data_IF_372237131516
#
_entry.id   IF_372237131516
#
_cell.length_a   1.000
_cell.length_b   1.000
_cell.length_c   1.000
_cell.angle_alpha   90.00
_cell.angle_beta   90.00
_cell.angle_gamma   90.00
#
_symmetry.space_group_name_H-M   'P 1'
#
loop_
_entity.id
_entity.type
_entity.pdbx_description
1 polymer ?
#
# COMPACT_ATOMS: atom_id res chain seq x y z
N UNK A 1 -21.75 -16.65 20.15
CA UNK A 1 -22.11 -17.49 20.21
C UNK A 1 -22.01 -18.09 21.87
N UNK A 2 -22.51 -19.35 22.33
CA UNK A 2 -22.53 -19.77 23.35
C UNK A 2 -22.08 -21.25 23.78
N UNK A 3 -20.87 -21.13 25.18
CA UNK A 3 -20.08 -22.41 25.18
C UNK A 3 -21.38 -23.09 25.82
N UNK A 4 -20.96 -24.90 26.59
CA UNK A 4 -21.97 -25.51 26.80
C UNK A 4 -22.66 -25.36 28.17
N UNK A 5 -22.03 -24.18 28.76
CA UNK A 5 -22.22 -23.88 30.26
C UNK A 5 -22.84 -22.23 30.14
N UNK A 6 -23.20 -21.96 28.56
CA UNK A 6 -24.38 -21.03 28.30
C UNK A 6 -23.93 -19.51 28.70
N UNK A 7 -22.16 -19.59 28.98
CA UNK A 7 -21.12 -18.25 28.73
C UNK A 7 -21.53 -17.63 27.48
N UNK A 8 -21.44 -16.31 27.04
CA UNK A 8 -21.98 -15.31 25.65
C UNK A 8 -20.44 -15.29 25.48
N UNK A 9 -20.61 -15.30 24.14
CA UNK A 9 -18.77 -15.58 23.72
C UNK A 9 -18.89 -14.88 22.26
N UNK A 10 -18.17 -14.50 21.70
CA UNK A 10 -17.69 -13.79 20.40
C UNK A 10 -16.73 -14.95 19.24
N UNK A 11 -16.90 -15.14 18.58
CA UNK A 11 -16.02 -16.17 17.46
C UNK A 11 -15.75 -15.29 16.43
N UNK A 12 -14.27 -14.89 15.95
CA UNK A 12 -13.44 -14.47 15.27
C UNK A 12 -12.73 -15.60 13.76
N UNK A 13 -13.50 -15.64 12.76
CA UNK A 13 -12.76 -16.34 11.89
C UNK A 13 -11.73 -14.75 10.82
N UNK A 14 -10.69 -15.82 10.76
CA UNK A 14 -9.92 -14.99 9.59
C UNK A 14 -8.92 -15.94 8.47
N UNK A 15 -8.04 -15.26 8.42
CA UNK A 15 -6.94 -15.85 7.47
C UNK A 15 -6.28 -16.81 7.87
N UNK A 16 -5.88 -16.98 9.62
CA UNK A 16 -4.68 -17.66 10.16
C UNK A 16 -5.90 -18.81 11.04
N UNK A 17 -6.69 -18.65 10.95
CA UNK A 17 -7.53 -19.23 12.16
C UNK A 17 -8.92 -19.51 12.46
N UNK A 18 -9.57 -19.64 13.56
CA UNK A 18 -10.48 -19.27 14.41
C UNK A 18 -10.15 -18.96 15.87
N UNK A 19 -11.00 -17.74 15.95
CA UNK A 19 -10.21 -17.24 17.92
C UNK A 19 -11.99 -17.13 18.39
N UNK A 20 -11.93 -17.27 19.47
CA UNK A 20 -12.93 -17.34 20.48
C UNK A 20 -12.72 -16.05 21.63
N UNK A 21 -13.00 -14.89 21.64
CA UNK A 21 -13.29 -13.77 22.67
C UNK A 21 -14.26 -13.80 23.52
N UNK A 22 -14.01 -12.98 24.55
CA UNK A 22 -14.58 -12.37 25.77
C UNK A 22 -15.45 -11.02 24.85
N UNK A 23 -16.98 -11.00 25.13
CA UNK A 23 -17.83 -10.06 25.00
C UNK A 23 -16.70 -8.51 25.03
N UNK A 24 -16.04 -8.76 26.25
CA UNK A 24 -15.28 -7.20 26.59
C UNK A 24 -14.25 -7.14 25.74
N UNK A 25 -13.54 -8.18 25.64
CA UNK A 25 -12.63 -8.48 25.49
C UNK A 25 -12.09 -8.52 23.73
N UNK A 26 -12.11 -7.76 22.28
CA UNK A 26 -12.02 -8.12 21.28
C UNK A 26 -10.93 -8.24 20.66
N UNK A 27 -9.82 -7.80 21.48
CA UNK A 27 -8.50 -7.59 20.64
C UNK A 27 -7.51 -8.68 20.94
N UNK A 28 -7.79 -9.58 22.29
CA UNK A 28 -6.78 -10.75 22.95
C UNK A 28 -8.14 -11.81 22.38
N UNK A 29 -7.53 -12.65 22.07
CA UNK A 29 -7.99 -14.11 22.10
C UNK A 29 -8.20 -15.11 23.27
N UNK A 30 -9.43 -15.25 23.91
CA UNK A 30 -9.23 -16.70 24.73
C UNK A 30 -8.77 -17.77 24.38
N UNK A 31 -8.70 -18.63 22.91
CA UNK A 31 -8.47 -19.34 22.75
C UNK A 31 -8.70 -18.99 21.28
N UNK A 32 -7.77 -19.96 20.85
CA UNK A 32 -7.57 -19.87 19.07
C UNK A 32 -7.14 -21.14 18.25
N UNK A 33 -7.94 -21.10 17.20
CA UNK A 33 -7.76 -22.97 16.40
C UNK A 33 -7.03 -22.00 15.21
N UNK A 34 -5.32 -22.57 15.00
CA UNK A 34 -4.74 -22.39 13.80
C UNK A 34 -5.49 -23.30 12.52
N UNK A 35 -5.44 -22.95 11.55
CA UNK A 35 -6.29 -23.67 9.84
C UNK A 35 -5.48 -25.07 10.26
N UNK A 36 -4.13 -25.14 10.37
CA UNK A 36 -3.41 -26.31 10.36
C UNK A 36 -3.63 -27.02 11.75
N UNK A 37 -4.07 -26.22 12.48
CA UNK A 37 -4.95 -27.51 14.02
C UNK A 37 -5.85 -27.80 13.74
N UNK A 38 -7.08 -27.84 12.36
CA UNK A 38 -7.89 -28.06 12.42
C UNK A 38 -8.24 -29.39 11.41
N UNK A 39 -8.43 -30.64 11.95
CA UNK A 39 -9.31 -31.58 11.26
C UNK A 39 -10.49 -31.35 10.70
N UNK A 40 -11.48 -30.83 11.03
CA UNK A 40 -13.18 -30.96 10.78
C UNK A 40 -13.76 -30.01 11.26
N UNK A 41 -15.03 -28.93 10.45
CA UNK A 41 -15.63 -28.14 11.21
C UNK A 41 -16.71 -29.02 10.69
N UNK A 42 -18.25 -28.70 10.98
CA UNK A 42 -19.21 -29.17 10.81
C UNK A 42 -19.99 -28.59 12.10
N UNK A 43 -21.65 -28.20 11.65
CA UNK A 43 -22.76 -28.35 12.65
C UNK A 43 -24.08 -29.50 12.71
N UNK A 44 -24.45 -29.30 13.47
CA UNK A 44 -26.18 -30.11 13.48
C UNK A 44 -26.69 -29.12 14.22
N UNK A 45 -28.21 -28.62 13.46
CA UNK A 45 -29.17 -27.55 14.11
C UNK A 45 -28.23 -26.45 14.78
N UNK A 46 -28.13 -26.36 15.91
CA UNK A 46 -27.94 -24.99 16.44
C UNK A 46 -26.30 -25.51 17.10
N UNK A 47 -25.62 -26.50 17.13
CA UNK A 47 -24.55 -26.72 17.54
C UNK A 47 -23.73 -27.06 16.68
N UNK A 48 -22.39 -26.19 17.08
CA UNK A 48 -21.40 -26.40 15.96
C UNK A 48 -20.60 -26.81 16.04
N UNK A 49 -19.48 -27.83 15.93
CA UNK A 49 -18.30 -28.38 16.50
C UNK A 49 -17.33 -27.87 15.49
N UNK A 50 -15.80 -28.08 16.06
CA UNK A 50 -14.53 -27.93 15.48
C UNK A 50 -13.67 -28.85 16.57
N UNK A 51 -13.79 -29.82 15.44
CA UNK A 51 -12.50 -31.20 15.65
C UNK A 51 -11.01 -30.76 15.30
N UNK A 52 -9.71 -30.62 16.17
CA UNK A 52 -8.50 -30.45 16.46
C UNK A 52 -8.00 -31.50 15.14
N UNK A 53 -6.57 -31.40 14.50
CA UNK A 53 -5.79 -32.59 14.45
C UNK A 53 -5.36 -32.84 15.78
N UNK A 54 -5.51 -34.66 15.80
CA UNK A 54 -5.49 -35.38 17.05
C UNK A 54 -6.39 -36.28 17.41
N UNK A 55 -6.01 -37.51 17.85
CA UNK A 55 -6.96 -38.55 18.32
C UNK A 55 -7.77 -38.25 20.36
N UNK A 56 -6.32 -37.43 21.03
CA UNK A 56 -6.97 -37.32 22.23
C UNK A 56 -7.03 -35.32 22.42
N UNK A 57 -7.67 -34.73 21.61
CA UNK A 57 -7.64 -33.72 21.54
C UNK A 57 -9.19 -33.41 21.62
N UNK A 58 -9.94 -32.53 22.35
CA UNK A 58 -10.83 -32.27 23.05
C UNK A 58 -11.69 -31.26 21.99
N UNK A 59 -12.80 -31.91 21.15
CA UNK A 59 -13.38 -31.40 20.46
C UNK A 59 -14.21 -30.13 20.95
N UNK A 60 -14.20 -29.49 20.15
CA UNK A 60 -14.70 -27.81 20.83
C UNK A 60 -16.09 -27.77 20.44
N UNK A 61 -17.24 -26.95 21.13
CA UNK A 61 -18.28 -27.10 21.07
C UNK A 61 -19.45 -26.21 21.45
N UNK A 62 -20.13 -24.74 20.70
CA UNK A 62 -20.12 -23.83 20.78
C UNK A 62 -22.19 -23.89 20.06
N UNK A 63 -23.10 -23.01 20.96
CA UNK A 63 -24.41 -23.28 20.54
C UNK A 63 -24.70 -21.45 19.88
N UNK A 64 -24.83 -21.60 18.70
CA UNK A 64 -25.58 -20.23 17.72
C UNK A 64 -26.79 -20.13 18.33
N UNK A 65 -27.11 -18.94 18.07
CA UNK A 65 -28.20 -18.45 17.94
C UNK A 65 -29.70 -18.88 17.27
N UNK A 66 -29.19 -19.01 15.51
CA UNK A 66 -29.72 -19.10 14.72
C UNK A 66 -29.08 -20.66 13.56
N UNK A 67 -30.08 -21.17 12.98
CA UNK A 67 -29.28 -22.33 11.88
C UNK A 67 -28.45 -21.39 10.81
N UNK A 68 -29.06 -20.41 10.17
CA UNK A 68 -28.43 -19.80 9.43
C UNK A 68 -27.16 -18.79 9.50
N UNK A 69 -26.81 -18.63 10.76
CA UNK A 69 -25.55 -18.30 11.28
C UNK A 69 -24.55 -19.14 11.25
N UNK A 70 -24.94 -20.29 12.10
CA UNK A 70 -23.93 -21.56 11.29
C UNK A 70 -23.28 -22.11 10.24
N UNK A 71 -24.39 -21.87 9.23
CA UNK A 71 -24.46 -22.03 7.87
C UNK A 71 -23.25 -21.12 7.19
N UNK A 72 -23.61 -19.45 7.68
CA UNK A 72 -22.45 -18.47 7.14
C UNK A 72 -21.26 -18.86 7.79
N UNK A 73 -21.63 -19.05 9.13
CA UNK A 73 -19.99 -19.29 9.47
C UNK A 73 -18.95 -20.59 8.68
N UNK A 74 -19.59 -21.30 8.48
CA UNK A 74 -19.03 -22.79 8.00
C UNK A 74 -19.13 -22.48 6.45
N UNK A 75 -19.44 -21.72 6.24
CA UNK A 75 -18.76 -20.74 4.60
C UNK A 75 -17.63 -20.14 4.48
N UNK A 76 -17.72 -19.53 5.15
CA UNK A 76 -16.38 -18.70 6.20
C UNK A 76 -15.42 -19.38 6.38
N UNK A 77 -15.36 -20.30 7.34
CA UNK A 77 -14.14 -21.69 7.28
C UNK A 77 -14.01 -21.88 6.49
N UNK A 78 -14.76 -22.36 5.25
CA UNK A 78 -14.79 -23.32 4.10
C UNK A 78 -13.46 -22.61 3.27
N UNK A 79 -14.35 -21.09 2.98
CA UNK A 79 -13.17 -20.09 2.46
C UNK A 79 -11.75 -19.80 2.41
N UNK A 80 -11.97 -19.83 4.17
CA UNK A 80 -10.97 -18.94 4.75
C UNK A 80 -9.52 -20.34 4.63
N UNK A 81 -9.86 -21.41 4.71
CA UNK A 81 -9.39 -23.02 5.08
C UNK A 81 -8.86 -23.11 3.40
N UNK A 82 -9.57 -23.02 2.90
CA UNK A 82 -8.86 -23.23 1.14
C UNK A 82 -8.04 -22.44 0.45
N UNK A 83 -8.45 -20.66 0.76
CA UNK A 83 -7.07 -19.82 0.84
C UNK A 83 -5.94 -19.87 1.89
N UNK A 84 -5.74 -20.03 2.99
CA UNK A 84 -5.39 -21.13 3.68
C UNK A 84 -4.00 -22.27 2.89
N UNK A 85 -4.73 -22.75 2.79
CA UNK A 85 -4.37 -24.37 2.23
C UNK A 85 -3.58 -23.94 0.72
N UNK A 86 -4.03 -22.91 -0.16
CA UNK A 86 -3.62 -22.55 -1.57
C UNK A 86 -2.21 -21.75 -1.04
N UNK A 87 -2.25 -20.52 0.08
CA UNK A 87 -0.97 -19.81 0.09
C UNK A 87 0.35 -20.81 0.76
N UNK A 88 -0.01 -22.34 0.64
CA UNK A 88 1.30 -23.10 1.26
C UNK A 88 1.51 -23.69 -0.47
N UNK A 89 0.82 -23.94 -0.62
CA UNK A 89 1.06 -24.63 -2.07
C UNK A 89 2.15 -23.65 -3.20
N UNK A 90 2.62 -23.96 -3.82
CA UNK A 90 3.44 -23.49 -5.20
C UNK A 90 2.27 -22.59 -5.95
N UNK A 91 2.22 -21.56 -6.08
CA UNK A 91 1.43 -20.34 -7.20
C UNK A 91 1.02 -21.39 -8.61
N UNK A 92 -0.11 -21.22 -8.60
CA UNK A 92 -0.58 -21.72 -9.88
C UNK A 92 0.25 -20.88 -11.16
N UNK A 93 0.43 -21.54 -12.32
CA UNK A 93 0.95 -20.67 -13.39
C UNK A 93 0.25 -19.36 -14.06
N UNK A 94 -1.14 -19.49 -13.93
CA UNK A 94 -2.11 -18.14 -14.17
C UNK A 94 -1.28 -17.43 -12.82
N UNK A 95 -1.34 -17.67 -11.23
CA UNK A 95 -0.61 -16.36 -10.43
C UNK A 95 0.62 -16.27 -10.74
N UNK A 96 1.55 -17.19 -11.30
CA UNK A 96 3.29 -17.05 -11.47
C UNK A 96 3.03 -15.72 -12.73
N UNK A 97 2.37 -15.94 -13.99
CA UNK A 97 1.94 -14.72 -14.69
C UNK A 97 1.44 -13.47 -14.69
N UNK A 98 0.67 -13.63 -13.94
CA UNK A 98 0.13 -12.48 -13.02
C UNK A 98 1.18 -11.69 -12.11
N UNK A 99 1.73 -12.16 -11.11
CA UNK A 99 3.00 -11.59 -10.50
C UNK A 99 4.17 -11.15 -11.92
N UNK A 100 4.69 -12.03 -12.89
CA UNK A 100 5.32 -11.59 -13.53
C UNK A 100 5.03 -10.59 -14.54
N UNK A 101 3.96 -10.49 -15.25
CA UNK A 101 3.02 -9.32 -15.62
C UNK A 101 3.21 -7.88 -14.64
N UNK A 102 2.73 -8.13 -13.08
CA UNK A 102 2.33 -6.74 -12.58
C UNK A 102 4.19 -6.32 -12.17
N UNK A 103 5.19 -7.26 -11.82
CA UNK A 103 7.00 -6.67 -12.04
C UNK A 103 6.98 -5.66 -13.18
N UNK A 104 6.76 -6.71 -14.58
CA UNK A 104 7.00 -5.94 -15.84
C UNK A 104 6.06 -4.53 -15.54
N UNK A 105 5.47 -4.67 -15.53
CA UNK A 105 4.33 -3.33 -15.48
C UNK A 105 4.98 -1.86 -14.52
N UNK A 106 5.45 -2.87 -13.29
CA UNK A 106 5.89 -1.76 -11.84
C UNK A 106 7.32 -1.17 -12.96
N UNK A 107 8.23 -1.71 -13.20
CA UNK A 107 9.33 -1.63 -13.90
C UNK A 107 9.40 -0.37 -14.66
N UNK A 108 8.26 -1.02 -15.77
CA UNK A 108 7.64 0.43 -17.10
C UNK A 108 7.68 1.85 -16.36
N UNK A 109 6.32 1.71 -15.34
CA UNK A 109 6.12 2.77 -14.87
C UNK A 109 7.45 3.62 -14.22
N UNK A 110 8.38 2.74 -13.57
CA UNK A 110 9.13 3.59 -13.07
C UNK A 110 9.83 3.95 -13.84
N UNK A 111 10.52 3.27 -14.87
CA UNK A 111 11.36 4.17 -15.99
C UNK A 111 11.01 5.22 -17.22
N UNK A 112 9.69 4.89 -16.70
CA UNK A 112 8.74 6.02 -17.29
C UNK A 112 9.09 7.62 -16.47
N UNK A 113 8.62 6.93 -14.88
CA UNK A 113 8.73 8.21 -13.76
C UNK A 113 10.03 8.85 -13.83
N UNK A 114 11.14 7.83 -14.07
CA UNK A 114 12.28 8.34 -13.61
C UNK A 114 12.90 9.21 -15.31
N UNK A 115 12.05 8.65 -16.10
CA UNK A 115 12.55 9.27 -17.31
C UNK A 115 11.93 10.52 -17.25
N UNK A 116 10.68 11.22 -16.92
CA UNK A 116 9.82 12.25 -16.74
C UNK A 116 10.80 13.16 -15.61
N UNK A 117 11.00 13.02 -14.76
CA UNK A 117 11.69 13.61 -13.83
C UNK A 117 12.86 13.71 -14.14
N UNK A 118 13.77 13.52 -14.90
CA UNK A 118 15.18 13.89 -15.66
C UNK A 118 14.94 15.22 -16.53
N UNK A 119 13.84 15.05 -17.55
CA UNK A 119 13.64 16.27 -18.11
C UNK A 119 13.22 17.08 -17.41
N UNK A 120 12.12 17.06 -16.36
CA UNK A 120 11.88 18.39 -15.54
C UNK A 120 12.85 18.89 -15.01
N UNK A 121 13.67 17.98 -14.51
CA UNK A 121 15.62 18.79 -14.28
C UNK A 121 16.05 19.39 -14.64
N UNK A 122 16.31 18.99 -16.17
CA UNK A 122 17.00 19.32 -17.31
C UNK A 122 16.00 20.83 -17.76
N UNK A 123 14.71 20.85 -17.91
CA UNK A 123 13.87 21.91 -18.16
C UNK A 123 14.14 22.94 -17.30
N UNK A 124 13.96 22.71 -15.90
CA UNK A 124 14.20 23.88 -15.13
C UNK A 124 15.62 24.24 -14.88
N UNK A 125 16.96 23.42 -14.76
CA UNK A 125 17.88 24.38 -15.07
C UNK A 125 18.37 25.14 -16.03
N UNK A 126 17.74 24.56 -17.52
CA UNK A 126 17.71 25.32 -18.89
C UNK A 126 17.32 26.67 -18.24
N UNK A 127 15.80 26.59 -17.99
CA UNK A 127 15.26 27.72 -17.56
C UNK A 127 15.56 28.60 -16.60
N UNK A 128 16.26 28.33 -15.75
CA UNK A 128 17.32 29.11 -14.85
C UNK A 128 18.36 29.60 -15.34
N UNK A 129 19.11 28.87 -15.97
CA UNK A 129 19.86 29.60 -16.97
C UNK A 129 19.91 30.68 -17.84
N UNK A 130 19.10 30.34 -18.88
CA UNK A 130 18.08 31.31 -19.36
C UNK A 130 18.06 32.73 -18.96
N UNK A 131 17.11 33.29 -17.44
CA UNK A 131 16.79 33.63 -16.89
C UNK A 131 18.21 34.38 -16.58
N UNK A 132 18.88 33.43 -16.25
CA UNK A 132 20.50 34.12 -15.99
C UNK A 132 21.20 35.46 -16.80
N UNK A 133 21.00 34.61 -17.84
CA UNK A 133 21.46 35.07 -18.99
C UNK A 133 21.29 36.08 -19.21
N UNK A 134 19.41 36.42 -19.47
CA UNK A 134 18.92 37.40 -19.55
C UNK A 134 19.01 38.47 -19.15
N UNK A 135 19.45 38.17 -17.46
CA UNK A 135 19.68 39.38 -16.77
C UNK A 135 21.27 40.00 -16.84
N UNK A 136 22.14 39.22 -17.10
CA UNK A 136 23.55 39.39 -17.57
C UNK A 136 23.39 40.39 -18.77
N UNK A 137 22.50 39.82 -19.72
CA UNK A 137 22.50 41.11 -20.87
C UNK A 137 21.97 42.38 -20.74
N UNK A 138 20.51 42.16 -19.80
CA UNK A 138 20.53 43.72 -19.32
C UNK A 138 21.64 44.39 -18.91
N UNK A 139 21.97 43.60 -17.79
CA UNK A 139 22.92 44.51 -17.41
C UNK A 139 24.12 45.12 -17.87
N UNK A 140 25.10 44.28 -19.01
CA UNK A 140 25.44 44.53 -19.57
C UNK A 140 25.05 46.03 -21.40
N UNK A 141 24.18 45.79 -21.48
CA UNK A 141 23.46 46.98 -22.76
C UNK A 141 23.11 48.29 -21.61
N UNK A 142 22.89 48.01 -20.17
CA UNK A 142 22.99 49.56 -19.24
C UNK A 142 24.50 49.87 -19.25
N UNK A 143 25.66 48.95 -19.18
CA UNK A 143 26.89 49.50 -18.85
C UNK A 143 27.00 49.98 -20.23
N UNK A 144 26.89 48.94 -21.22
CA UNK A 144 27.46 50.16 -22.53
C UNK A 144 26.55 51.12 -23.32
N UNK A 145 25.44 51.40 -22.76
CA UNK A 145 24.92 53.00 -22.58
C UNK A 145 25.57 53.94 -22.33
N UNK A 146 25.65 53.58 -20.85
CA UNK A 146 26.44 54.33 -19.60
C UNK A 146 27.89 54.39 -20.27
N UNK A 147 28.56 53.59 -21.21
CA UNK A 147 29.91 53.82 -21.47
C UNK A 147 29.80 54.81 -22.88
N UNK A 148 28.48 54.58 -23.52
CA UNK A 148 28.39 55.26 -24.72
C UNK A 148 28.30 56.87 -24.48
N UNK A 149 27.06 57.27 -23.58
CA UNK A 149 27.20 58.55 -22.94
C UNK A 149 28.10 59.14 -22.62
N UNK A 150 28.97 58.29 -21.53
CA UNK A 150 30.07 59.18 -21.15
C UNK A 150 31.16 59.65 -22.04
N UNK A 151 31.47 59.02 -23.40
CA UNK A 151 32.02 58.89 -24.27
C UNK A 151 31.87 60.73 -25.13
N UNK A 152 30.02 60.17 -25.32
CA UNK A 152 30.07 61.46 -26.36
C UNK A 152 30.24 62.59 -25.34
N UNK A 153 29.75 62.65 -23.90
CA UNK A 153 29.96 63.60 -23.09
C UNK A 153 31.31 64.29 -22.97
N UNK A 154 32.27 63.21 -22.94
CA UNK A 154 33.76 63.32 -23.29
C UNK A 154 34.08 64.15 -24.55
N UNK A 155 33.64 63.68 -26.05
CA UNK A 155 34.10 64.33 -27.02
C UNK A 155 33.26 65.89 -26.93
N UNK A 156 32.44 65.94 -26.58
CA UNK A 156 31.45 67.49 -26.39
C UNK A 156 32.53 68.38 -25.99
N UNK A 157 33.01 67.90 -24.54
CA UNK A 157 33.86 68.59 -23.81
C UNK A 157 35.16 69.13 -24.19
N UNK A 158 35.67 67.62 -24.95
CA UNK A 158 36.63 68.11 -25.67
C UNK A 158 36.59 69.55 -26.76
N UNK A 159 35.94 69.22 -27.74
CA UNK A 159 35.33 70.27 -28.85
C UNK A 159 35.93 71.53 -27.64
N UNK A 160 34.61 72.24 -26.91
CA UNK A 160 34.45 73.38 -26.41
C UNK A 160 35.88 73.31 -25.78
N UNK A 161 37.08 72.98 -25.16
CA UNK A 161 38.31 72.99 -24.34
C UNK A 161 38.90 73.27 -25.93
N UNK A 162 38.94 73.19 -27.32
CA UNK A 162 39.97 73.34 -27.96
C UNK A 162 39.35 74.78 -28.89
N UNK A 163 38.01 75.05 -28.64
CA UNK A 163 37.86 76.89 -29.23
C UNK A 163 38.51 77.87 -27.69
#
# INVERSE_FOLDING_TARGET
IRNKKGTGLLLGVDALGLHIYEPENKLTPKCSFPWNEIRNISYSDKEFTIKPVGKKSNTFKFISSRLRVNKLILQLCIGNHDLFMRRRQVDSLEIQQLKAQAKKERARKQAEWQRLQREKKLRKEAERARAEMERKLIQLQEEAHMASEALLRSEQTADLLAE
#
